data_IF_731176528651
#
_entry.id   IF_731176528651
#
_cell.length_a   1.000
_cell.length_b   1.000
_cell.length_c   1.000
_cell.angle_alpha   90.00
_cell.angle_beta   90.00
_cell.angle_gamma   90.00
#
_symmetry.space_group_name_H-M   'P 1'
#
loop_
_entity.id
_entity.type
_entity.pdbx_description
1 polymer ?
#
# COMPACT_ATOMS: atom_id res chain seq x y z
N UNK A 1 7.50 -9.83 15.84
CA UNK A 1 7.72 -9.41 14.63
C UNK A 1 7.15 -8.21 14.86
N UNK A 2 7.75 -7.92 13.37
CA UNK A 2 7.15 -6.10 13.12
C UNK A 2 6.73 -5.97 11.65
N UNK A 3 5.38 -5.07 11.66
CA UNK A 3 4.79 -5.25 10.17
C UNK A 3 4.65 -3.00 9.43
N UNK A 4 5.03 -3.03 8.88
CA UNK A 4 4.89 -1.62 8.30
C UNK A 4 3.62 -1.96 6.99
N UNK A 5 2.42 -0.89 7.59
CA UNK A 5 1.16 -0.82 6.48
C UNK A 5 0.95 0.73 6.24
N UNK A 6 0.85 0.66 4.92
CA UNK A 6 0.61 2.27 4.79
C UNK A 6 -0.73 2.31 4.08
N UNK A 7 -1.33 3.57 4.04
CA UNK A 7 -2.22 3.50 4.27
C UNK A 7 -3.81 3.12 5.40
N UNK A 8 -2.77 2.64 6.43
CA UNK A 8 -3.37 2.41 7.67
C UNK A 8 -4.55 3.23 8.47
N UNK A 9 -4.71 4.40 7.89
CA UNK A 9 -5.88 5.70 8.95
C UNK A 9 -7.54 5.09 8.47
N UNK A 10 -7.43 4.26 7.80
CA UNK A 10 -9.46 3.55 7.38
C UNK A 10 -9.06 2.58 6.56
N UNK A 11 -10.48 2.04 6.26
CA UNK A 11 -10.39 0.85 5.52
C UNK A 11 -9.59 -0.26 5.03
N UNK A 12 -9.47 -0.87 4.50
CA UNK A 12 -8.45 -2.47 4.35
C UNK A 12 -7.36 -2.35 5.25
N UNK A 13 -6.60 -1.18 5.24
CA UNK A 13 -4.98 -0.88 5.95
C UNK A 13 -5.67 -0.71 7.19
N UNK A 14 -6.46 -0.29 7.85
CA UNK A 14 -6.84 0.11 9.57
C UNK A 14 -6.88 -1.92 9.75
N UNK A 15 -8.03 -2.29 8.80
CA UNK A 15 -8.20 -3.48 9.33
C UNK A 15 -6.89 -4.70 8.97
N UNK A 16 -6.31 -4.59 8.39
CA UNK A 16 -4.79 -5.42 7.89
C UNK A 16 -3.93 -5.24 9.60
N UNK A 17 -3.92 -3.42 9.96
CA UNK A 17 -3.17 -3.60 10.85
C UNK A 17 -3.94 -3.83 12.22
N UNK A 18 -5.11 -3.60 12.28
CA UNK A 18 -5.96 -4.85 13.21
C UNK A 18 -5.69 -6.09 13.22
N UNK A 19 -5.67 -6.55 12.61
CA UNK A 19 -4.80 -7.91 12.30
C UNK A 19 -3.97 -8.94 12.74
N UNK A 20 -2.80 -7.74 12.38
CA UNK A 20 -1.84 -7.63 12.61
C UNK A 20 -1.29 -7.49 13.88
N UNK A 21 -1.43 -6.62 14.43
CA UNK A 21 -1.42 -6.65 15.89
C UNK A 21 -2.00 -8.05 16.67
N UNK A 22 -3.46 -8.37 16.44
CA UNK A 22 -4.09 -9.58 17.32
C UNK A 22 -3.20 -11.18 16.72
N UNK A 23 -2.64 -10.99 15.87
CA UNK A 23 -1.52 -11.85 15.47
C UNK A 23 -0.04 -11.41 16.28
N UNK A 24 0.14 -10.31 16.98
CA UNK A 24 1.54 -10.18 18.20
C UNK A 24 2.48 -9.70 17.32
N UNK A 25 2.08 -8.60 16.18
CA UNK A 25 2.96 -7.98 15.67
C UNK A 25 3.10 -6.41 15.71
N UNK A 26 3.98 -5.99 16.12
CA UNK A 26 4.58 -4.79 16.43
C UNK A 26 4.02 -3.87 14.84
N UNK A 27 3.54 -2.93 15.40
CA UNK A 27 3.18 -1.90 13.53
C UNK A 27 4.10 -1.12 13.79
N UNK A 28 4.50 -0.39 12.01
CA UNK A 28 4.30 0.65 11.76
C UNK A 28 3.14 0.91 10.54
N UNK A 29 2.33 2.11 11.45
CA UNK A 29 1.31 2.77 10.71
C UNK A 29 1.56 3.80 9.87
N UNK A 30 1.28 4.10 8.59
CA UNK A 30 1.71 5.01 7.72
C UNK A 30 0.71 5.55 7.00
N UNK A 31 0.19 6.84 7.68
CA UNK A 31 -0.67 7.77 6.87
C UNK A 31 -0.26 9.17 6.74
N UNK A 32 -1.44 10.02 6.10
CA UNK A 32 -1.74 11.40 5.84
C UNK A 32 -1.79 11.88 7.22
N UNK A 33 -3.15 11.48 7.98
CA UNK A 33 -3.93 11.46 9.25
C UNK A 33 -3.16 11.38 10.22
N UNK A 34 -2.21 12.28 11.14
CA UNK A 34 -1.94 11.56 12.56
C UNK A 34 -2.97 11.25 13.36
N UNK A 35 -3.92 12.28 13.22
CA UNK A 35 -4.90 11.96 14.53
C UNK A 35 -5.67 10.57 13.92
N UNK A 36 -6.01 9.86 12.97
CA UNK A 36 -6.46 8.43 12.75
C UNK A 36 -5.66 7.42 13.49
N UNK A 37 -4.07 7.91 12.98
CA UNK A 37 -3.29 6.70 13.53
C UNK A 37 -3.12 6.66 14.69
N UNK A 38 -3.12 7.60 15.61
CA UNK A 38 -2.86 7.80 16.63
C UNK A 38 -4.21 7.06 17.44
N UNK A 39 -5.62 7.25 16.60
CA UNK A 39 -6.89 6.43 17.35
C UNK A 39 -6.17 5.11 17.48
N UNK A 40 -5.98 4.57 15.82
CA UNK A 40 -5.50 3.53 15.80
C UNK A 40 -4.69 2.86 16.59
N UNK A 41 -3.58 3.56 17.36
CA UNK A 41 -2.52 3.47 18.23
C UNK A 41 -3.19 2.53 19.43
N UNK A 42 -3.93 3.88 19.61
CA UNK A 42 -5.17 3.44 20.78
C UNK A 42 -6.00 2.23 21.23
N UNK A 43 -6.17 1.30 19.93
CA UNK A 43 -7.01 0.36 19.94
C UNK A 43 -6.39 -0.99 19.88
N UNK A 44 -5.17 -0.49 19.61
CA UNK A 44 -4.27 -2.28 19.22
C UNK A 44 -3.44 -2.26 20.87
N UNK A 45 -3.55 -3.66 20.72
CA UNK A 45 -2.31 -4.37 22.28
C UNK A 45 -1.24 -4.49 21.86
N UNK A 46 -0.30 -3.99 20.93
CA UNK A 46 1.03 -4.29 20.42
C UNK A 46 1.44 -2.71 20.20
N UNK A 47 3.05 -2.37 20.41
CA UNK A 47 4.04 -1.44 19.38
C UNK A 47 3.28 -1.06 18.98
N UNK A 48 2.65 0.26 18.52
CA UNK A 48 2.64 1.03 17.20
C UNK A 48 3.41 2.34 16.84
N UNK A 49 3.90 2.46 15.95
CA UNK A 49 5.25 3.91 15.57
C UNK A 49 3.86 4.03 14.69
N UNK A 50 3.79 5.36 15.19
CA UNK A 50 2.47 6.30 14.01
C UNK A 50 3.82 7.17 13.41
N UNK A 51 3.68 7.18 11.88
CA UNK A 51 4.43 8.34 10.87
C UNK A 51 3.35 8.68 9.81
N UNK A 52 3.16 9.92 10.55
CA UNK A 52 2.39 10.62 9.54
C UNK A 52 2.96 11.09 8.22
N UNK A 53 2.73 10.52 7.08
CA UNK A 53 4.05 10.78 5.45
C UNK A 53 2.68 10.74 4.62
N UNK A 54 3.07 11.82 3.94
CA UNK A 54 2.27 11.76 1.94
C UNK A 54 3.22 10.85 1.49
N UNK A 55 2.64 9.97 0.93
CA UNK A 55 3.52 9.13 0.33
C UNK A 55 3.26 9.71 -1.12
N UNK A 56 2.47 10.40 -1.85
CA UNK A 56 2.68 10.54 -3.02
C UNK A 56 3.62 11.49 -3.54
N UNK A 57 4.44 11.84 -2.60
CA UNK A 57 5.05 12.75 -2.61
C UNK A 57 6.71 11.49 -2.54
N UNK A 58 7.75 11.69 -3.71
CA UNK A 58 8.56 10.82 -3.60
C UNK A 58 9.63 10.73 -2.54
N UNK A 59 9.88 11.89 -2.35
CA UNK A 59 11.11 11.88 -0.89
C UNK A 59 10.83 11.41 -0.26
N UNK A 60 9.07 11.42 0.67
CA UNK A 60 8.34 10.91 1.81
C UNK A 60 9.00 8.98 1.81
N UNK A 61 8.76 8.48 0.54
CA UNK A 61 8.56 6.90 0.58
C UNK A 61 10.58 6.73 0.48
N UNK A 62 11.63 7.44 0.44
CA UNK A 62 12.95 7.26 0.75
C UNK A 62 13.20 7.16 2.17
N UNK A 63 12.61 9.05 2.68
CA UNK A 63 11.89 9.13 4.27
C UNK A 63 11.93 7.92 4.96
N UNK A 64 10.57 7.39 4.33
CA UNK A 64 9.94 6.58 5.13
C UNK A 64 11.01 5.42 5.26
N UNK A 65 11.57 4.71 4.11
CA UNK A 65 12.52 3.92 4.33
C UNK A 65 13.74 3.72 5.55
N UNK A 66 14.61 5.05 5.19
CA UNK A 66 15.44 5.71 6.02
C UNK A 66 15.67 5.41 7.57
N UNK A 67 14.17 5.65 7.38
CA UNK A 67 13.58 5.69 8.52
C UNK A 67 13.69 4.23 9.71
N UNK A 68 12.97 3.28 8.87
CA UNK A 68 12.82 2.31 9.58
C UNK A 68 13.55 1.19 8.86
N UNK A 69 14.77 1.10 7.94
CA UNK A 69 14.99 0.05 7.41
C UNK A 69 15.68 -0.89 8.37
N UNK A 70 16.57 -0.21 9.24
CA UNK A 70 17.42 -1.15 10.68
C UNK A 70 16.22 -1.32 11.63
N UNK A 71 15.02 -1.51 11.37
CA UNK A 71 14.13 -2.03 12.56
C UNK A 71 13.63 -3.76 12.20
N UNK A 72 14.84 -4.20 10.96
CA UNK A 72 13.84 -5.55 11.20
C UNK A 72 12.59 -6.07 10.51
N UNK A 73 11.79 -5.00 9.62
CA UNK A 73 10.49 -5.14 8.99
C UNK A 73 10.67 -7.06 8.53
N UNK A 74 9.33 -7.70 9.00
CA UNK A 74 9.32 -8.78 8.62
C UNK A 74 8.55 -8.78 7.86
N UNK A 75 7.30 -7.65 7.69
CA UNK A 75 5.86 -7.88 6.85
C UNK A 75 5.69 -6.39 6.10
N UNK A 76 5.93 -6.04 4.96
CA UNK A 76 5.29 -4.68 3.90
C UNK A 76 3.94 -4.79 3.67
N UNK A 77 3.15 -4.00 3.79
CA UNK A 77 1.80 -3.57 3.37
C UNK A 77 1.92 -2.47 2.74
N UNK A 78 1.94 -2.51 1.44
CA UNK A 78 1.80 -1.30 0.56
C UNK A 78 -0.18 -1.32 -0.23
N UNK A 79 -0.93 -0.60 0.87
CA UNK A 79 -2.44 -0.61 0.90
C UNK A 79 -2.68 0.67 0.73
N UNK A 80 -2.10 1.96 1.31
CA UNK A 80 -2.00 3.68 0.03
C UNK A 80 -2.49 3.75 -0.67
N UNK A 81 -3.66 3.86 -1.59
CA UNK A 81 -4.26 4.21 -2.62
C UNK A 81 -5.65 5.19 -2.34
N UNK A 82 -5.51 5.45 -3.67
CA UNK A 82 -7.08 5.70 -3.54
C UNK A 82 -7.45 6.03 -5.31
N UNK A 83 -9.15 6.33 -5.65
CA UNK A 83 -9.66 6.44 -7.19
C UNK A 83 -10.26 7.65 -7.34
N UNK A 84 -10.23 8.13 -8.82
CA UNK A 84 -10.95 9.14 -8.90
C UNK A 84 -12.29 8.46 -10.09
N UNK A 85 -12.95 9.60 -10.24
CA UNK A 85 -14.15 9.06 -11.16
C UNK A 85 -14.24 10.14 -11.41
N UNK A 86 -14.36 10.13 -12.96
CA UNK A 86 -14.58 11.04 -14.18
C UNK A 86 -14.55 10.77 -15.62
N UNK A 87 -15.01 11.26 -16.52
CA UNK A 87 -14.54 11.18 -18.08
C UNK A 87 -12.47 11.40 -17.99
N UNK A 88 -12.49 10.69 -18.94
CA UNK A 88 -10.57 10.94 -18.94
C UNK A 88 -10.28 12.71 -19.66
N UNK A 89 -10.91 13.09 -20.11
CA UNK A 89 -10.85 14.24 -20.27
C UNK A 89 -11.48 15.80 -20.16
N UNK A 90 -11.91 15.20 -18.62
CA UNK A 90 -12.51 16.58 -18.03
C UNK A 90 -12.47 16.35 -16.33
N UNK A 91 -11.26 15.11 -15.88
CA UNK A 91 -10.86 14.92 -14.78
C UNK A 91 -9.51 16.10 -14.70
N UNK A 92 -8.98 16.37 -13.08
CA UNK A 92 -7.93 17.48 -12.92
C UNK A 92 -6.28 16.58 -13.34
N UNK A 93 -5.59 16.79 -14.16
CA UNK A 93 -4.71 16.48 -14.46
C UNK A 93 -3.89 16.11 -13.20
N UNK A 94 -3.53 17.28 -12.21
CA UNK A 94 -2.69 17.39 -10.52
C UNK A 94 -3.01 16.58 -9.86
N UNK A 95 -4.54 16.01 -10.21
CA UNK A 95 -5.37 15.07 -9.18
C UNK A 95 -4.69 13.64 -9.59
N UNK A 96 -5.01 13.68 -10.93
CA UNK A 96 -4.74 12.01 -11.67
C UNK A 96 -2.85 11.55 -11.52
N UNK A 97 -2.34 12.64 -11.15
CA UNK A 97 -0.82 12.65 -11.25
C UNK A 97 -0.96 12.34 -9.83
N UNK A 98 -1.35 12.92 -9.32
CA UNK A 98 -1.04 13.12 -7.51
C UNK A 98 -1.52 11.29 -6.85
N UNK A 99 -2.61 11.33 -7.74
CA UNK A 99 -3.38 9.43 -7.51
C UNK A 99 -2.14 8.58 -8.27
N UNK A 100 -1.68 9.01 -9.12
CA UNK A 100 -0.73 7.87 -9.89
C UNK A 100 0.54 7.83 -9.06
N UNK A 101 1.64 9.03 -8.34
CA UNK A 101 2.32 9.12 -7.87
C UNK A 101 2.36 8.04 -6.59
N UNK A 102 1.16 8.45 -5.87
CA UNK A 102 0.67 7.06 -4.77
C UNK A 102 1.07 5.66 -5.08
N UNK A 103 -0.38 5.67 -6.20
CA UNK A 103 -0.98 4.09 -6.34
C UNK A 103 -0.24 3.26 -7.11
N UNK A 104 1.30 3.89 -7.54
CA UNK A 104 2.53 3.48 -8.91
C UNK A 104 3.72 3.61 -8.17
N UNK A 105 3.88 4.93 -7.90
CA UNK A 105 5.18 5.21 -7.85
C UNK A 105 5.82 5.00 -6.13
N UNK A 106 4.84 5.13 -5.01
CA UNK A 106 5.04 4.93 -3.85
C UNK A 106 5.23 3.34 -3.49
N UNK A 107 3.94 3.02 -4.34
CA UNK A 107 4.10 1.29 -4.00
C UNK A 107 5.55 0.44 -4.80
N UNK A 108 6.07 1.24 -5.99
CA UNK A 108 7.31 0.46 -6.77
C UNK A 108 8.11 0.84 -5.56
N UNK A 109 8.64 2.10 -5.32
CA UNK A 109 9.68 2.35 -4.31
C UNK A 109 9.74 1.87 -3.31
N UNK A 110 8.91 1.41 -2.72
CA UNK A 110 8.86 0.77 -1.21
C UNK A 110 8.74 -0.81 -1.75
N UNK A 111 7.95 -1.62 -2.55
CA UNK A 111 8.47 -2.73 -2.92
C UNK A 111 10.09 -3.00 -3.58
N UNK A 112 10.51 -2.14 -4.23
CA UNK A 112 11.84 -2.67 -4.36
C UNK A 112 13.19 -2.24 -3.08
N UNK A 113 13.13 -1.25 -2.20
CA UNK A 113 13.88 -1.51 -1.11
C UNK A 113 13.46 -1.90 -0.03
N UNK A 114 12.27 -2.37 0.09
CA UNK A 114 12.11 -3.40 1.49
C UNK A 114 12.51 -4.80 0.49
N UNK A 115 11.75 -5.12 -0.44
CA UNK A 115 12.61 -6.64 -1.30
C UNK A 115 13.88 -6.59 -1.55
N UNK A 116 14.67 -5.72 -1.49
CA UNK A 116 16.36 -5.98 -1.14
C UNK A 116 16.82 -6.29 -0.22
N UNK A 117 16.01 -6.15 0.85
CA UNK A 117 16.61 -5.93 2.28
C UNK A 117 15.88 -7.51 2.98
N UNK A 118 14.84 -8.20 2.50
CA UNK A 118 14.26 -9.03 2.46
C UNK A 118 15.06 -10.10 1.54
N UNK A 119 15.21 -10.04 0.61
CA UNK A 119 15.95 -10.79 0.14
C UNK A 119 17.60 -11.04 0.37
N UNK A 120 18.52 -9.85 0.84
CA UNK A 120 19.34 -10.44 1.77
C UNK A 120 19.55 -11.10 2.97
N UNK A 121 18.53 -11.60 3.40
CA UNK A 121 18.05 -11.87 4.71
C UNK A 121 16.95 -12.97 4.31
N UNK A 122 16.96 -13.47 3.18
CA UNK A 122 16.58 -14.27 2.37
C UNK A 122 14.62 -14.79 3.43
N UNK A 123 14.11 -13.58 3.54
CA UNK A 123 13.13 -14.01 4.74
C UNK A 123 12.51 -12.86 4.70
N UNK A 124 11.25 -12.33 4.64
CA UNK A 124 10.11 -11.05 4.87
C UNK A 124 8.49 -11.65 3.90
N UNK A 125 8.22 -10.39 4.40
CA UNK A 125 6.75 -10.89 3.24
C UNK A 125 5.85 -9.21 3.09
N UNK A 126 5.91 -9.03 1.76
CA UNK A 126 5.54 -8.44 0.94
C UNK A 126 3.62 -8.33 0.86
N UNK A 127 3.33 -7.17 0.75
CA UNK A 127 2.08 -7.34 0.26
C UNK A 127 1.38 -6.10 -0.46
N UNK A 128 1.34 -6.28 -2.09
CA UNK A 128 0.96 -5.34 -2.91
C UNK A 128 -0.72 -5.48 -3.02
N UNK A 129 -1.60 -4.20 -2.42
CA UNK A 129 -2.83 -3.96 -2.79
C UNK A 129 -3.27 -3.41 -4.06
N UNK A 130 -3.61 -4.46 -4.84
CA UNK A 130 -4.41 -3.95 -6.30
C UNK A 130 -5.89 -3.83 -5.92
N UNK A 131 -6.59 -3.71 -7.14
CA UNK A 131 -8.41 -4.26 -6.62
C UNK A 131 -8.77 -5.18 -8.09
N UNK A 132 -9.56 -5.89 -7.95
CA UNK A 132 -10.66 -6.14 -8.91
C UNK A 132 -10.68 -5.04 -10.56
N UNK A 133 -10.57 -4.11 -10.11
CA UNK A 133 -10.21 -3.03 -10.99
C UNK A 133 -8.73 -3.47 -12.05
N UNK A 134 -8.04 -4.30 -12.00
CA UNK A 134 -6.67 -4.67 -12.48
C UNK A 134 -7.19 -5.57 -13.47
N UNK A 135 -8.06 -5.96 -13.64
CA UNK A 135 -8.73 -6.78 -14.70
C UNK A 135 -9.21 -6.49 -15.65
N UNK A 136 -9.86 -5.53 -15.79
CA UNK A 136 -10.55 -4.46 -16.63
C UNK A 136 -10.60 -3.75 -17.19
N UNK A 137 -11.08 -3.14 -18.46
CA UNK A 137 -10.96 -1.72 -18.63
C UNK A 137 -12.33 -0.89 -17.56
N UNK A 138 -12.21 0.43 -17.19
CA UNK A 138 -12.38 1.23 -16.14
C UNK A 138 -12.95 2.46 -16.64
N UNK A 139 -14.29 2.50 -18.14
CA UNK A 139 -14.19 3.83 -17.60
C UNK A 139 -14.82 4.75 -16.96
N UNK A 140 -14.62 5.97 -17.08
CA UNK A 140 -14.48 7.28 -15.42
C UNK A 140 -13.65 6.39 -14.82
N UNK A 141 -12.95 5.67 -14.66
CA UNK A 141 -12.25 5.68 -13.90
C UNK A 141 -10.64 5.13 -14.40
N UNK A 142 -10.21 5.25 -15.43
CA UNK A 142 -9.16 4.85 -16.67
C UNK A 142 -7.80 4.99 -15.94
N UNK A 143 -7.44 5.96 -15.62
CA UNK A 143 -6.49 6.16 -14.59
C UNK A 143 -6.18 5.35 -13.40
N UNK A 144 -6.94 4.84 -12.86
CA UNK A 144 -6.92 4.24 -11.32
C UNK A 144 -6.85 2.38 -11.78
N UNK A 145 -7.96 2.05 -12.75
CA UNK A 145 -7.91 0.63 -13.03
C UNK A 145 -6.35 0.81 -14.01
N UNK A 146 -5.81 1.48 -14.57
CA UNK A 146 -4.84 1.28 -15.35
C UNK A 146 -3.36 1.26 -14.17
N UNK A 147 -3.72 2.21 -13.18
CA UNK A 147 -2.72 2.49 -11.98
C UNK A 147 -2.87 1.01 -11.29
N UNK A 148 -3.62 0.55 -11.11
CA UNK A 148 -4.09 -1.02 -10.42
C UNK A 148 -3.69 -2.64 -11.63
N UNK A 149 -3.51 -2.11 -12.54
CA UNK A 149 -2.91 -3.17 -13.65
C UNK A 149 -1.33 -3.40 -13.44
N UNK A 150 -1.00 -1.93 -13.09
CA UNK A 150 0.54 -1.77 -12.69
C UNK A 150 1.00 -2.75 -11.72
N UNK A 151 0.32 -2.47 -10.76
CA UNK A 151 0.76 -2.94 -8.93
C UNK A 151 0.37 -4.57 -9.39
N UNK A 152 -0.49 -5.03 -10.03
CA UNK A 152 -1.23 -6.50 -10.15
C UNK A 152 0.48 -6.96 -10.96
N UNK A 153 0.68 -6.17 -11.93
CA UNK A 153 1.61 -7.16 -12.91
C UNK A 153 3.13 -7.14 -12.56
N UNK A 154 3.65 -6.21 -11.66
CA UNK A 154 4.58 -5.73 -11.41
C UNK A 154 4.87 -6.88 -10.39
N UNK A 155 3.81 -7.31 -9.02
CA UNK A 155 3.52 -8.34 -8.33
C UNK A 155 4.04 -9.24 -8.61
N UNK A 156 3.10 -9.88 -9.59
CA UNK A 156 2.94 -10.83 -10.28
C UNK A 156 4.77 -11.74 -10.86
N UNK A 157 5.28 -10.37 -11.77
CA UNK A 157 6.49 -10.62 -12.23
C UNK A 157 7.60 -10.91 -11.10
N UNK A 158 7.52 -9.99 -9.83
CA UNK A 158 8.39 -9.95 -8.82
C UNK A 158 8.24 -11.71 -8.15
N UNK A 159 6.89 -11.64 -8.10
CA UNK A 159 6.84 -13.20 -7.89
C UNK A 159 7.27 -14.58 -8.04
N UNK A 160 7.29 -14.32 -9.40
CA UNK A 160 8.09 -15.60 -10.53
C UNK A 160 9.47 -15.43 -10.41
N UNK A 161 9.99 -14.34 -10.51
CA UNK A 161 11.24 -14.04 -10.29
C UNK A 161 11.74 -14.92 -8.95
N UNK A 162 11.28 -14.52 -7.76
CA UNK A 162 11.57 -15.17 -6.00
C UNK A 162 11.44 -16.54 -6.50
N UNK A 163 10.26 -17.21 -6.92
CA UNK A 163 10.01 -18.69 -7.17
C UNK A 163 11.03 -19.38 -8.38
N UNK A 164 11.76 -18.37 -9.16
CA UNK A 164 12.66 -19.34 -9.81
C UNK A 164 13.96 -19.16 -8.98
N UNK A 165 14.37 -18.38 -8.42
CA UNK A 165 15.27 -18.46 -7.78
C UNK A 165 15.39 -19.09 -6.04
N UNK A 166 14.07 -19.81 -5.78
CA UNK A 166 14.00 -20.37 -4.39
C UNK A 166 14.50 -19.32 -3.59
N UNK A 167 13.43 -18.21 -3.24
CA UNK A 167 13.73 -17.32 -2.44
C UNK A 167 12.80 -17.85 -1.25
N UNK A 168 12.82 -17.69 0.02
CA UNK A 168 12.13 -18.07 1.25
C UNK A 168 11.33 -16.46 1.02
N UNK A 169 11.45 -15.46 1.03
CA UNK A 169 10.33 -14.42 0.40
C UNK A 169 9.88 -14.41 -0.08
N UNK A 170 8.59 -14.32 0.46
CA UNK A 170 6.55 -13.83 -0.03
C UNK A 170 6.54 -12.98 -0.39
N UNK A 171 6.04 -12.77 -1.63
CA UNK A 171 5.30 -11.91 -2.51
C UNK A 171 4.41 -12.24 -2.83
N UNK A 172 3.17 -11.25 -2.37
CA UNK A 172 1.51 -11.65 -3.01
C UNK A 172 0.69 -10.08 -3.03
N UNK A 173 -0.06 -10.50 -3.93
CA UNK A 173 -1.10 -9.42 -4.51
C UNK A 173 -2.40 -9.71 -4.01
N UNK A 174 -3.04 -8.42 -3.25
CA UNK A 174 -4.39 -8.75 -2.83
C UNK A 174 -5.17 -7.75 -3.76
N UNK A 175 -6.62 -8.46 -4.59
CA UNK A 175 -7.25 -7.92 -5.59
C UNK A 175 -8.65 -7.98 -4.85
N UNK A 176 -9.10 -6.70 -3.81
CA UNK A 176 -10.09 -6.75 -3.01
C UNK A 176 -11.19 -6.05 -4.31
N UNK A 177 -12.47 -6.67 -4.16
CA UNK A 177 -13.86 -6.11 -4.88
C UNK A 177 -14.23 -4.89 -4.46
N UNK A 178 -15.31 -4.32 -4.81
CA UNK A 178 -15.99 -3.14 -4.27
C UNK A 178 -15.94 -3.52 -2.38
N UNK A 179 -15.58 -2.44 -1.87
CA UNK A 179 -15.84 -2.79 -0.47
C UNK A 179 -16.17 -1.38 0.18
N UNK A 180 -16.78 -1.24 0.90
CA UNK A 180 -17.10 -0.04 1.39
C UNK A 180 -16.34 0.46 2.35
N UNK A 181 -15.54 1.32 1.88
CA UNK A 181 -14.21 2.05 2.03
C UNK A 181 -14.40 3.56 1.60
N UNK A 182 -13.68 4.97 2.45
CA UNK A 182 -13.67 5.48 1.89
C UNK A 182 -13.27 6.16 1.04
N UNK A 183 -12.71 5.16 0.07
CA UNK A 183 -12.41 5.19 -1.28
C UNK A 183 -12.99 5.34 -1.81
N UNK A 184 -14.63 4.96 -2.24
CA UNK A 184 -15.83 4.78 -2.53
C UNK A 184 -16.61 6.09 -2.50
N UNK A 185 -16.56 6.79 -1.51
CA UNK A 185 -17.64 7.87 -0.63
C UNK A 185 -16.97 8.82 -1.49
N UNK A 186 -16.33 9.35 -2.66
CA UNK A 186 -16.19 10.35 -3.22
C UNK A 186 -16.34 9.89 -5.39
N UNK A 187 -17.47 9.13 -5.07
CA UNK A 187 -18.42 8.68 -6.15
C UNK A 187 -19.52 9.45 -5.69
N UNK A 188 -19.86 10.94 -5.85
CA UNK A 188 -21.04 11.52 -5.57
C UNK A 188 -21.93 11.25 -6.84
N UNK A 189 -23.04 10.30 -6.70
CA UNK A 189 -23.37 10.73 -8.04
C UNK A 189 -23.88 11.75 -8.66
N UNK A 190 -24.21 12.48 -9.81
CA UNK A 190 -24.57 13.50 -10.22
C UNK A 190 -26.15 14.01 -9.68
#
# INVERSE_FOLDING_TARGET
MKALVTGASGGIGQDMARMLSAMGYDLIAVARSRDKLEALKQELNTEVQVLPLDLSREQACFDLYNQVKDQNIDVLINNAGYGMYGRFYDTDLEQELNMLRLNIQAVHILTKLFLRDFKKRNKGYLMNVSSSAAFFAGPLMSSYYASKAYVFRLTEAVYEELRREKSDVSVSVLCPGPVDTLSLIHISEP
#
